data_IF_128543022586
#
_entry.id   IF_128543022586
#
_cell.length_a   1.000
_cell.length_b   1.000
_cell.length_c   1.000
_cell.angle_alpha   90.00
_cell.angle_beta   90.00
_cell.angle_gamma   90.00
#
_symmetry.space_group_name_H-M   'P 1'
#
loop_
_entity.id
_entity.type
_entity.pdbx_description
1 polymer ?
#
# COMPACT_ATOMS: atom_id res chain seq x y z
N UNK A 1 18.37 10.11 -12.73
CA UNK A 1 18.13 8.89 -12.04
C UNK A 1 16.63 9.41 -12.42
N UNK A 2 15.36 8.65 -12.71
CA UNK A 2 14.39 9.22 -13.57
C UNK A 2 13.17 8.99 -11.90
N UNK A 3 12.02 9.97 -12.09
CA UNK A 3 10.94 9.78 -11.53
C UNK A 3 10.92 7.77 -10.94
N UNK A 4 10.07 7.46 -12.12
CA UNK A 4 10.01 5.99 -12.15
C UNK A 4 11.30 5.06 -12.02
N UNK A 5 12.34 5.29 -11.78
CA UNK A 5 13.72 4.80 -11.62
C UNK A 5 13.58 4.59 -10.03
N UNK A 6 13.58 5.97 -9.65
CA UNK A 6 13.37 6.20 -7.78
C UNK A 6 12.34 5.32 -7.38
N UNK A 7 10.80 5.17 -7.90
CA UNK A 7 10.02 4.47 -7.41
C UNK A 7 9.92 3.18 -7.44
N UNK A 8 10.49 2.58 -8.40
CA UNK A 8 10.43 1.24 -9.11
C UNK A 8 12.14 0.37 -7.75
N UNK A 9 13.01 1.14 -7.49
CA UNK A 9 13.87 1.27 -6.49
C UNK A 9 13.29 1.07 -4.94
N UNK A 10 12.11 1.77 -4.53
CA UNK A 10 11.47 2.05 -3.36
C UNK A 10 10.77 0.68 -3.47
N UNK A 11 10.17 0.81 -4.73
CA UNK A 11 9.09 -0.94 -4.90
C UNK A 11 9.89 -2.01 -4.78
N UNK A 12 11.01 -2.24 -5.59
CA UNK A 12 11.86 -3.41 -5.09
C UNK A 12 12.55 -3.60 -3.81
N UNK A 13 12.75 -2.49 -3.34
CA UNK A 13 13.22 -2.38 -1.51
C UNK A 13 12.27 -3.12 -0.81
N UNK A 14 10.73 -2.67 -1.10
CA UNK A 14 9.40 -2.67 -0.28
C UNK A 14 9.25 -4.31 -0.38
N UNK A 15 9.25 -4.62 -1.62
CA UNK A 15 9.11 -6.05 -1.93
C UNK A 15 10.02 -7.13 -1.23
N UNK A 16 11.65 -6.46 -0.95
CA UNK A 16 12.40 -7.27 -0.25
C UNK A 16 12.19 -7.32 0.93
N UNK A 17 11.71 -6.69 1.65
CA UNK A 17 11.36 -6.11 3.09
C UNK A 17 9.91 -7.19 3.27
N UNK A 18 9.26 -7.23 2.44
CA UNK A 18 8.59 -7.70 2.94
C UNK A 18 8.29 -9.38 3.00
N UNK A 19 9.48 -9.82 1.94
CA UNK A 19 9.43 -11.27 1.94
C UNK A 19 10.44 -11.86 3.24
N UNK A 20 11.41 -10.74 3.51
CA UNK A 20 12.10 -11.00 4.52
C UNK A 20 11.16 -10.82 6.03
N UNK A 21 10.38 -10.61 6.07
CA UNK A 21 9.58 -10.25 7.37
C UNK A 21 7.98 -10.71 7.57
N UNK A 22 8.16 -11.66 6.06
CA UNK A 22 6.97 -12.51 6.04
C UNK A 22 6.76 -13.37 6.80
N UNK A 23 5.51 -13.50 7.67
CA UNK A 23 4.93 -14.32 8.78
C UNK A 23 3.91 -15.34 8.54
N UNK A 24 4.23 -15.74 6.87
CA UNK A 24 3.44 -16.98 6.53
C UNK A 24 4.12 -17.36 5.17
N UNK A 25 3.78 -18.57 4.48
CA UNK A 25 3.96 -18.29 3.09
C UNK A 25 3.44 -17.89 2.01
N UNK A 26 2.13 -17.05 2.31
CA UNK A 26 1.38 -16.48 1.52
C UNK A 26 1.85 -15.33 1.34
N UNK A 27 2.19 -14.55 2.15
CA UNK A 27 2.93 -13.33 1.91
C UNK A 27 4.49 -13.00 1.42
N UNK A 28 5.03 -14.28 1.53
CA UNK A 28 6.27 -14.57 0.86
C UNK A 28 6.22 -15.46 -0.01
N UNK A 29 5.19 -15.35 -1.25
CA UNK A 29 4.56 -15.82 -2.42
C UNK A 29 4.09 -14.55 -3.18
N UNK A 30 3.29 -13.62 -2.11
CA UNK A 30 3.07 -12.27 -2.96
C UNK A 30 4.19 -11.27 -3.05
N UNK A 31 5.14 -11.34 -1.79
CA UNK A 31 6.15 -10.41 -2.17
C UNK A 31 6.98 -10.81 -3.22
N UNK A 32 7.26 -11.88 -3.53
CA UNK A 32 8.27 -12.69 -4.48
C UNK A 32 7.90 -12.22 -6.16
N UNK A 33 6.33 -12.99 -6.23
CA UNK A 33 5.47 -12.47 -6.95
C UNK A 33 5.38 -10.74 -7.59
N UNK A 34 5.55 -10.20 -6.89
CA UNK A 34 5.25 -8.32 -6.98
C UNK A 34 7.01 -8.05 -7.32
N UNK A 35 7.88 -8.37 -6.70
CA UNK A 35 9.07 -8.30 -6.39
C UNK A 35 9.86 -8.90 -8.22
N UNK A 36 9.17 -9.97 -8.64
CA UNK A 36 10.05 -10.02 -9.97
C UNK A 36 9.31 -9.33 -10.93
N UNK A 37 7.95 -8.87 -10.86
CA UNK A 37 7.23 -8.35 -11.64
C UNK A 37 7.80 -7.04 -11.80
N UNK A 38 7.73 -6.03 -11.06
CA UNK A 38 8.08 -4.91 -10.79
C UNK A 38 9.90 -4.52 -11.47
N UNK A 39 10.76 -5.53 -11.21
CA UNK A 39 12.17 -5.32 -11.56
C UNK A 39 12.14 -5.33 -12.61
N UNK A 40 11.48 -5.44 -13.61
CA UNK A 40 11.04 -6.03 -15.40
C UNK A 40 10.51 -4.88 -16.41
N UNK A 41 9.36 -4.45 -15.20
CA UNK A 41 8.06 -4.30 -15.37
C UNK A 41 7.98 -2.82 -16.02
N UNK A 42 7.26 -2.85 -17.71
CA UNK A 42 7.55 -1.30 -18.41
C UNK A 42 6.89 -0.49 -17.37
N UNK A 43 7.25 0.62 -18.19
CA UNK A 43 6.53 2.38 -17.33
C UNK A 43 5.72 2.29 -17.89
N UNK A 44 4.13 3.12 -17.49
CA UNK A 44 3.28 3.28 -18.19
C UNK A 44 3.62 5.49 -17.73
N UNK A 45 3.76 6.04 -18.44
CA UNK A 45 3.58 7.40 -17.91
C UNK A 45 2.32 7.98 -17.69
N UNK A 46 2.32 9.28 -16.96
CA UNK A 46 1.28 9.88 -15.93
C UNK A 46 1.71 10.89 -15.75
N UNK A 47 0.54 11.82 -15.04
CA UNK A 47 0.64 13.06 -14.32
C UNK A 47 0.47 12.80 -12.99
N UNK A 48 1.20 13.49 -12.31
CA UNK A 48 1.35 13.76 -11.14
C UNK A 48 0.48 14.14 -10.36
N UNK A 49 -0.23 13.63 -9.13
CA UNK A 49 -1.49 14.33 -8.48
C UNK A 49 -1.29 14.06 -7.17
N UNK A 50 -1.82 15.36 -6.33
CA UNK A 50 -1.92 15.31 -4.87
C UNK A 50 -3.13 15.51 -4.34
N UNK A 51 -4.06 14.71 -3.28
CA UNK A 51 -4.70 14.80 -2.75
C UNK A 51 -4.75 15.93 -1.20
N UNK A 52 -5.96 16.54 -1.21
CA UNK A 52 -5.96 16.90 0.29
C UNK A 52 -5.74 15.92 1.47
N UNK A 53 -5.96 14.51 1.39
CA UNK A 53 -5.20 14.09 2.26
C UNK A 53 -3.88 13.54 3.36
N UNK A 54 -2.84 14.22 2.04
CA UNK A 54 -1.77 14.36 2.08
C UNK A 54 -1.35 15.73 2.78
N UNK A 55 -2.10 16.35 3.57
CA UNK A 55 -2.18 17.59 4.23
C UNK A 55 -0.76 16.93 5.18
N UNK A 56 -0.99 16.15 6.06
CA UNK A 56 0.30 15.54 7.08
C UNK A 56 1.38 14.72 6.27
N UNK A 57 1.84 15.25 5.49
CA UNK A 57 2.88 13.88 4.71
C UNK A 57 4.17 14.48 5.67
N UNK A 58 4.39 15.53 6.08
CA UNK A 58 5.47 15.77 6.97
C UNK A 58 5.36 14.82 8.02
N UNK A 59 4.43 14.54 8.50
CA UNK A 59 3.69 13.59 9.93
C UNK A 59 3.89 11.86 9.97
N UNK A 60 4.57 11.47 8.22
CA UNK A 60 4.76 10.46 7.73
C UNK A 60 6.26 10.17 8.40
N UNK A 61 6.77 9.41 8.87
CA UNK A 61 8.05 9.00 10.09
C UNK A 61 8.39 7.56 10.25
N UNK A 62 9.45 7.28 11.54
CA UNK A 62 9.64 6.27 12.06
C UNK A 62 9.87 5.08 11.29
N UNK A 63 9.93 5.56 10.02
CA UNK A 63 10.97 4.18 9.18
C UNK A 63 12.09 4.87 7.93
N UNK A 64 12.67 4.17 7.75
CA UNK A 64 13.95 4.72 6.72
C UNK A 64 13.22 4.60 5.68
N UNK A 65 12.53 4.05 5.00
CA UNK A 65 11.34 3.61 3.91
C UNK A 65 10.04 4.53 4.06
N UNK A 66 9.70 5.37 4.83
CA UNK A 66 8.91 6.05 4.83
C UNK A 66 9.44 7.50 5.33
N UNK A 67 10.59 7.97 5.28
CA UNK A 67 11.43 8.98 4.97
C UNK A 67 11.59 8.96 3.39
N UNK A 68 12.29 7.98 2.47
CA UNK A 68 12.04 8.07 1.03
C UNK A 68 10.60 8.18 0.19
N UNK A 69 9.72 7.61 1.19
CA UNK A 69 8.36 7.52 0.41
C UNK A 69 7.71 8.96 0.88
N UNK A 70 7.72 9.77 1.81
CA UNK A 70 7.86 11.22 2.08
C UNK A 70 8.16 12.00 0.91
N UNK A 71 9.26 11.81 0.19
CA UNK A 71 10.05 12.27 -0.60
C UNK A 71 9.69 11.93 -1.87
N UNK A 72 8.87 10.41 -2.63
CA UNK A 72 8.65 10.09 -3.43
C UNK A 72 7.11 10.68 -3.76
N UNK A 73 6.14 10.63 -2.33
CA UNK A 73 4.74 10.81 -2.83
C UNK A 73 4.16 12.05 -3.46
N UNK A 74 5.17 12.91 -3.31
CA UNK A 74 4.64 14.14 -4.31
C UNK A 74 4.44 14.20 -5.71
N UNK A 75 5.15 13.09 -6.13
CA UNK A 75 5.51 12.77 -7.65
C UNK A 75 4.50 11.82 -8.47
N UNK A 76 3.67 10.96 -7.46
CA UNK A 76 2.81 9.74 -7.40
C UNK A 76 1.77 10.79 -8.02
N UNK A 77 0.89 9.49 -8.67
CA UNK A 77 -0.95 10.09 -8.73
C UNK A 77 -1.73 9.35 -7.70
N UNK A 78 -2.49 10.25 -6.42
CA UNK A 78 -2.60 10.01 -5.74
C UNK A 78 -4.27 10.18 -6.88
N UNK A 79 -5.39 9.14 -6.05
CA UNK A 79 -6.72 8.79 -6.67
C UNK A 79 -7.32 8.65 -5.23
N UNK A 80 -8.69 9.19 -5.16
CA UNK A 80 -9.65 9.00 -4.18
C UNK A 80 -10.09 7.03 -4.01
N UNK A 81 -10.17 6.85 -2.87
CA UNK A 81 -10.65 5.43 -2.83
C UNK A 81 -12.12 5.21 -3.64
N UNK A 82 -12.04 4.66 -4.28
CA UNK A 82 -13.21 4.06 -4.57
C UNK A 82 -14.59 2.81 -3.76
N UNK A 83 -13.36 2.87 -2.35
CA UNK A 83 -14.87 2.46 -1.24
C UNK A 83 -15.67 3.44 -0.63
N UNK A 84 -14.95 4.73 -0.58
CA UNK A 84 -15.58 6.01 0.01
C UNK A 84 -15.62 6.97 -0.42
N UNK A 85 -16.83 7.72 -1.31
CA UNK A 85 -16.29 8.99 -1.34
C UNK A 85 -16.74 9.88 -0.27
N UNK A 86 -15.06 10.15 -0.58
CA UNK A 86 -14.65 11.69 0.28
C UNK A 86 -13.98 12.50 -0.29
N UNK A 87 -13.91 12.10 -1.62
CA UNK A 87 -13.08 13.09 -2.60
C UNK A 87 -11.18 13.41 -2.29
N UNK A 88 -11.16 11.92 -1.63
CA UNK A 88 -9.30 12.48 -1.29
C UNK A 88 -9.45 13.27 0.28
N UNK A 89 -10.21 13.29 1.04
CA UNK A 89 -10.21 14.20 2.20
C UNK A 89 -8.81 13.54 3.02
N UNK A 90 -9.77 11.98 3.39
CA UNK A 90 -9.28 11.67 4.53
C UNK A 90 -8.29 10.09 4.41
N UNK A 91 -8.46 9.62 2.73
CA UNK A 91 -7.82 8.63 2.47
C UNK A 91 -7.72 8.67 0.95
N UNK A 92 -6.47 7.95 0.67
CA UNK A 92 -6.54 8.10 -0.81
C UNK A 92 -5.71 6.38 -1.29
N UNK A 93 -5.41 6.55 -2.40
CA UNK A 93 -4.78 5.32 -3.48
C UNK A 93 -3.95 5.84 -3.85
N UNK A 94 -2.73 5.36 -3.98
CA UNK A 94 -1.79 5.78 -5.38
C UNK A 94 -1.97 4.18 -6.07
N UNK A 95 -2.38 3.95 -7.06
CA UNK A 95 -2.29 3.07 -7.83
C UNK A 95 -1.70 2.57 -8.65
N UNK A 96 -0.34 1.90 -8.72
CA UNK A 96 0.94 1.57 -9.37
C UNK A 96 0.87 0.83 -10.18
N UNK A 97 0.01 0.07 -10.21
CA UNK A 97 -0.05 -0.73 -11.46
C UNK A 97 -0.95 0.27 -12.80
N UNK A 98 -0.85 1.55 -12.10
CA UNK A 98 -1.39 2.86 -13.47
C UNK A 98 0.45 3.16 -13.85
N UNK A 99 0.97 2.74 -13.41
CA UNK A 99 2.71 3.19 -13.74
C UNK A 99 3.63 2.45 -13.93
N UNK A 100 3.08 1.47 -13.56
CA UNK A 100 4.10 0.08 -14.20
C UNK A 100 3.03 -1.05 -14.89
N UNK A 101 3.28 -1.50 -16.11
CA UNK A 101 2.41 -2.98 -16.42
C UNK A 101 2.82 -3.81 -15.86
N UNK A 102 1.99 -4.77 -14.72
CA UNK A 102 2.30 -5.22 -14.06
C UNK A 102 1.04 -6.31 -14.07
N UNK A 103 1.11 -7.18 -15.17
CA UNK A 103 -0.34 -8.02 -15.89
C UNK A 103 -0.36 -9.39 -14.61
N UNK A 104 -1.36 -9.19 -14.05
CA UNK A 104 -1.78 -10.48 -13.08
C UNK A 104 -1.68 -10.05 -11.78
N UNK A 105 -0.78 -8.99 -11.49
CA UNK A 105 -0.33 -8.09 -10.10
C UNK A 105 -1.08 -7.06 -10.02
N UNK A 106 -2.33 -6.48 -8.77
CA UNK A 106 -2.67 -5.14 -8.17
C UNK A 106 -1.36 -4.29 -7.68
N UNK A 107 -0.64 -3.45 -7.76
CA UNK A 107 -0.20 -3.18 -6.51
C UNK A 107 -0.31 -1.19 -6.45
N UNK A 108 0.10 -0.80 -5.09
CA UNK A 108 -0.03 0.51 -4.64
C UNK A 108 0.31 0.61 -3.36
N UNK A 109 -0.41 2.11 -3.05
CA UNK A 109 0.24 2.79 -1.59
C UNK A 109 -1.20 3.27 -1.36
N UNK A 110 -1.50 2.60 -0.23
CA UNK A 110 -2.88 3.12 1.02
C UNK A 110 -2.18 3.96 1.66
N UNK A 111 -3.03 5.40 1.84
CA UNK A 111 -2.59 6.39 3.20
C UNK A 111 -3.95 6.85 3.29
N UNK A 112 -4.17 6.59 4.61
CA UNK A 112 -5.30 7.00 5.77
C UNK A 112 -4.30 8.56 6.69
N UNK A 113 -5.28 9.30 6.57
CA UNK A 113 -4.89 10.26 7.54
C UNK A 113 -4.83 10.07 9.13
N UNK A 114 -4.11 10.97 9.56
CA UNK A 114 -4.01 10.87 10.98
C UNK A 114 -5.79 10.64 11.80
N UNK A 115 -6.04 9.49 12.51
CA UNK A 115 -7.06 9.29 13.26
C UNK A 115 -8.49 9.12 12.50
N UNK A 116 -8.02 8.42 11.07
CA UNK A 116 -9.04 8.21 10.01
C UNK A 116 -9.11 6.62 9.61
N UNK A 117 -9.90 6.54 9.46
CA UNK A 117 -10.28 4.89 8.78
C UNK A 117 -10.83 4.80 7.65
N UNK A 118 -9.89 4.05 6.73
CA UNK A 118 -10.09 2.77 5.85
C UNK A 118 -11.47 1.63 6.43
N UNK A 119 -12.67 1.81 4.96
CA UNK A 119 -13.92 1.95 5.58
C UNK A 119 -13.83 -0.28 5.25
N UNK A 120 -14.80 -0.62 6.11
CA UNK A 120 -14.79 -2.32 6.47
C UNK A 120 -15.00 -2.51 5.30
N UNK A 121 -14.21 -3.90 4.56
CA UNK A 121 -14.75 -4.16 2.91
C UNK A 121 -13.86 -5.73 2.63
N UNK A 122 -14.16 -5.99 1.46
CA UNK A 122 -13.45 -7.56 0.98
C UNK A 122 -13.16 -7.37 -0.51
N UNK A 123 -12.71 -8.42 -0.46
CA UNK A 123 -12.34 -8.24 -2.56
C UNK A 123 -12.10 -9.88 -2.49
N UNK A 124 -12.13 -10.24 -4.09
CA UNK A 124 -12.13 -11.99 -4.06
C UNK A 124 -10.36 -11.74 -4.45
N UNK A 125 -9.14 -10.79 -4.53
CA UNK A 125 -7.99 -11.38 -5.05
C UNK A 125 -7.38 -12.00 -3.70
N UNK A 126 -5.99 -12.75 -3.60
CA UNK A 126 -5.12 -12.21 -2.23
C UNK A 126 -4.35 -11.09 -1.76
N UNK A 127 -4.39 -10.73 -0.76
CA UNK A 127 -3.50 -9.64 -0.32
C UNK A 127 -3.01 -9.12 0.71
N UNK A 128 -1.72 -8.79 0.30
CA UNK A 128 -0.81 -8.73 1.32
C UNK A 128 -0.40 -7.21 1.33
N UNK A 129 -0.27 -7.04 2.66
CA UNK A 129 0.35 -5.38 3.31
C UNK A 129 1.61 -5.06 3.65
N UNK A 130 2.00 -4.44 3.42
CA UNK A 130 3.71 -3.56 4.29
C UNK A 130 3.49 -2.64 5.11
N UNK A 131 3.20 -2.64 6.14
CA UNK A 131 3.28 -1.31 7.17
C UNK A 131 4.42 -0.43 6.54
N UNK A 132 4.38 0.85 5.82
CA UNK A 132 5.50 1.61 5.49
C UNK A 132 5.96 2.67 7.20
N UNK A 133 5.09 3.64 7.24
CA UNK A 133 4.72 4.63 8.64
C UNK A 133 2.88 4.49 9.19
N UNK A 134 3.34 4.98 10.61
CA UNK A 134 2.54 5.46 11.27
C UNK A 134 1.80 3.76 12.11
N UNK A 135 1.75 4.29 13.59
CA UNK A 135 1.08 2.83 13.78
C UNK A 135 -0.31 3.01 13.88
N UNK A 136 -1.17 2.08 13.70
CA UNK A 136 -2.53 1.97 13.06
C UNK A 136 -3.26 0.78 13.71
N UNK A 137 -4.43 0.70 14.12
CA UNK A 137 -5.15 -0.85 14.27
C UNK A 137 -5.65 -1.03 13.60
N UNK A 138 -5.45 -2.63 13.03
CA UNK A 138 -5.69 -3.34 11.59
C UNK A 138 -7.23 -4.48 11.82
N UNK A 139 -7.97 -4.64 10.94
CA UNK A 139 -8.74 -5.98 11.38
C UNK A 139 -8.64 -6.80 9.88
N UNK A 140 -7.58 -7.65 10.00
CA UNK A 140 -7.29 -8.61 8.77
C UNK A 140 -7.18 -10.49 9.34
N UNK A 141 -7.06 -10.66 7.97
CA UNK A 141 -6.92 -12.30 7.98
C UNK A 141 -8.04 -13.20 8.58
N UNK A 142 -9.12 -12.19 8.85
CA UNK A 142 -10.66 -12.73 8.82
C UNK A 142 -10.72 -12.52 9.62
N UNK A 143 -10.08 -11.92 10.88
CA UNK A 143 -10.40 -11.38 12.36
C UNK A 143 -11.18 -10.59 12.37
N UNK A 144 -12.12 -10.53 13.92
CA UNK A 144 -12.97 -9.51 14.23
C UNK A 144 -12.11 -8.56 15.12
N UNK A 145 -11.13 -9.05 15.79
CA UNK A 145 -10.51 -8.11 16.46
C UNK A 145 -9.79 -6.96 15.68
N UNK A 146 -9.33 -5.67 16.28
CA UNK A 146 -8.44 -4.25 15.68
C UNK A 146 -7.19 -4.83 16.81
N UNK A 147 -6.18 -5.35 15.94
CA UNK A 147 -4.69 -5.43 16.08
C UNK A 147 -3.79 -4.54 15.90
N UNK A 148 -2.89 -3.80 16.88
CA UNK A 148 -1.95 -2.86 16.72
C UNK A 148 -0.49 -3.40 15.68
N UNK A 149 -0.75 -2.05 14.81
CA UNK A 149 0.07 -3.11 13.37
C UNK A 149 1.55 -1.40 13.36
N UNK A 150 2.48 -2.27 13.68
CA UNK A 150 3.88 -0.98 13.26
C UNK A 150 4.42 -0.61 12.26
N UNK A 151 5.41 -0.30 11.50
CA UNK A 151 6.37 0.18 10.27
C UNK A 151 7.18 -1.41 10.36
N UNK A 152 6.86 -1.95 9.58
CA UNK A 152 8.07 -3.30 8.86
C UNK A 152 7.27 -3.97 9.62
N UNK A 153 5.78 -4.11 9.73
CA UNK A 153 5.33 -5.74 9.91
C UNK A 153 4.06 -5.87 8.72
N UNK A 154 3.98 -7.07 8.43
CA UNK A 154 3.15 -7.51 7.21
C UNK A 154 1.95 -8.09 7.69
N UNK A 155 0.95 -8.10 6.59
CA UNK A 155 -0.21 -8.83 7.32
C UNK A 155 -1.27 -9.31 5.78
N UNK A 156 -2.08 -10.39 6.29
CA UNK A 156 -2.34 -11.08 4.93
C UNK A 156 -4.00 -11.45 4.71
N UNK A 157 -4.43 -11.29 4.07
CA UNK A 157 -5.90 -10.93 3.90
C UNK A 157 -6.16 -11.94 2.79
N UNK A 158 -6.94 -13.49 2.91
CA UNK A 158 -7.29 -14.34 2.21
C UNK A 158 -8.51 -13.56 1.66
N UNK A 159 -8.42 -14.39 0.09
CA UNK A 159 -9.70 -14.19 -0.45
C UNK A 159 -11.24 -13.61 0.34
N UNK A 160 -11.69 -12.54 0.10
CA UNK A 160 -13.21 -12.22 0.92
C UNK A 160 -12.84 -11.93 2.16
N UNK A 161 -11.78 -11.97 2.99
CA UNK A 161 -11.27 -11.79 4.72
C UNK A 161 -12.11 -10.20 4.83
N UNK A 162 -12.97 -9.64 5.25
CA UNK A 162 -13.70 -8.53 6.00
C UNK A 162 -11.94 -8.19 6.53
N UNK A 163 -11.82 -6.64 6.07
CA UNK A 163 -10.20 -5.99 6.80
C UNK A 163 -11.06 -4.39 6.72
N UNK A 164 -10.01 -3.83 7.32
CA UNK A 164 -10.32 -2.32 7.85
C UNK A 164 -9.04 -1.66 8.86
N UNK A 165 -9.21 -0.71 8.25
CA UNK A 165 -7.69 0.00 9.42
C UNK A 165 -8.08 1.27 9.98
N UNK A 166 -7.40 1.41 11.40
CA UNK A 166 -7.83 2.78 11.86
C UNK A 166 -6.09 3.66 12.04
N UNK A 167 -5.94 4.41 11.61
CA UNK A 167 -5.16 5.36 11.45
C UNK A 167 -4.67 5.98 13.33
N UNK A 168 -3.73 5.88 13.56
CA UNK A 168 -3.60 6.12 15.05
C UNK A 168 -3.39 7.87 14.94
N UNK A 169 -2.20 8.63 15.74
CA UNK A 169 -2.01 10.05 15.94
C UNK A 169 -1.24 10.47 14.51
N UNK A 170 -0.97 9.13 14.13
CA UNK A 170 -0.19 9.87 12.60
C UNK A 170 -0.43 9.09 11.32
N UNK A 171 -0.28 9.55 10.03
CA UNK A 171 -1.14 8.86 8.80
C UNK A 171 -0.29 7.54 9.06
N UNK A 172 -1.22 6.78 8.53
CA UNK A 172 -1.09 5.26 8.20
C UNK A 172 -0.19 5.64 6.32
N UNK A 173 1.00 4.84 5.87
CA UNK A 173 0.88 4.22 4.55
C UNK A 173 1.24 2.97 4.73
N UNK A 174 0.90 2.28 4.10
CA UNK A 174 0.96 0.58 3.39
C UNK A 174 1.48 0.74 2.22
N UNK A 175 1.79 -0.19 1.83
CA UNK A 175 2.35 -0.91 0.17
C UNK A 175 1.49 -1.92 0.60
N UNK A 176 0.38 -2.49 -0.67
CA UNK A 176 -0.58 -3.42 -0.90
C UNK A 176 -0.16 -3.96 -1.89
N UNK A 177 -0.29 -5.36 -2.21
CA UNK A 177 -0.17 -6.21 -3.57
C UNK A 177 -0.75 -6.90 -3.34
N UNK A 178 -2.18 -7.60 -4.53
CA UNK A 178 -3.56 -7.75 -4.70
C UNK A 178 -2.73 -9.28 -5.86
N UNK A 179 -2.96 -10.56 -5.92
CA UNK A 179 -2.92 -11.31 -6.72
C UNK A 179 -4.05 -13.01 -6.82
N UNK A 180 -3.77 -13.42 -7.89
CA UNK A 180 -4.68 -14.25 -8.10
C UNK A 180 -6.01 -14.00 -8.64
N UNK A 181 -7.22 -14.19 -8.50
CA UNK A 181 -8.43 -14.38 -9.05
C UNK A 181 -9.04 -12.55 -8.84
N UNK A 182 -9.75 -12.09 -9.82
CA UNK A 182 -10.51 -10.91 -9.44
C UNK A 182 -9.20 -9.52 -9.38
N UNK A 183 -8.19 -10.18 -9.67
CA UNK A 183 -7.06 -8.68 -10.06
C UNK A 183 -7.73 -8.16 -11.30
N UNK A 184 -7.49 -6.77 -11.16
CA UNK A 184 -7.97 -6.05 -12.32
C UNK A 184 -6.73 -6.20 -13.48
N UNK A 185 -7.57 -6.59 -14.45
CA UNK A 185 -6.67 -6.61 -16.02
C UNK A 185 -6.33 -5.04 -16.41
#
# INVERSE_FOLDING_TARGET
MSSHDLIRSWLISAADSAAELAAGPEISEGAHKFRAAIKTAPEIPYESQMLPVLRNLDRVANSERALIFSELARSLRWVPSHRWDDEGEDRALCVLSDAFDLPGIEAGIMYVDQGCTYPLHNHPPQELYLTVSGIARWRFGGAEDLVEMKPNMTLYNHPFDFHTVEAGETPLVAMYILWGEGVRR
#
